data_IF_279233309076
#
_entry.id   IF_279233309076
#
_cell.length_a   1.000
_cell.length_b   1.000
_cell.length_c   1.000
_cell.angle_alpha   90.00
_cell.angle_beta   90.00
_cell.angle_gamma   90.00
#
_symmetry.space_group_name_H-M   'P 1'
#
loop_
_entity.id
_entity.type
_entity.pdbx_description
1 polymer ?
#
# COMPACT_ATOMS: atom_id res chain seq x y z
N UNK A 1 -6.90 -36.46 0.41
CA UNK A 1 -6.55 -36.52 -0.97
C UNK A 1 -6.77 -35.25 -1.67
N UNK A 2 -7.32 -34.68 -1.58
CA UNK A 2 -7.57 -32.92 -2.53
C UNK A 2 -6.07 -32.52 -2.32
N UNK A 3 -5.17 -32.46 -1.03
CA UNK A 3 -4.06 -31.67 -1.38
C UNK A 3 -3.02 -32.16 -2.11
N UNK A 4 -3.30 -33.62 -1.73
CA UNK A 4 -2.09 -34.51 -2.91
C UNK A 4 -2.23 -34.46 -4.30
N UNK A 5 -3.16 -34.79 -4.99
CA UNK A 5 -3.56 -33.80 -6.38
C UNK A 5 -3.41 -32.72 -6.47
N UNK A 6 -3.38 -31.95 -5.99
CA UNK A 6 -3.06 -29.83 -6.39
C UNK A 6 -1.51 -30.27 -5.94
N UNK A 7 -0.94 -31.27 -5.14
CA UNK A 7 0.96 -30.91 -5.10
C UNK A 7 0.92 -31.72 -6.87
N UNK A 8 0.34 -32.82 -6.68
CA UNK A 8 0.65 -33.22 -7.98
C UNK A 8 0.71 -32.21 -9.21
N UNK A 9 -0.07 -31.30 -9.50
CA UNK A 9 -0.79 -30.07 -10.26
C UNK A 9 0.91 -29.13 -10.25
N UNK A 10 1.19 -28.93 -8.93
CA UNK A 10 2.84 -28.25 -8.68
C UNK A 10 3.60 -28.38 -9.89
N UNK A 11 4.08 -29.74 -9.76
CA UNK A 11 5.21 -30.29 -10.13
C UNK A 11 4.81 -30.41 -11.48
N UNK A 12 3.49 -30.39 -12.07
CA UNK A 12 3.59 -30.69 -13.71
C UNK A 12 3.15 -29.47 -14.02
N UNK A 13 2.62 -28.46 -13.90
CA UNK A 13 1.99 -26.80 -14.20
C UNK A 13 2.97 -25.92 -13.58
N UNK A 14 3.78 -25.99 -12.20
CA UNK A 14 5.03 -25.25 -11.81
C UNK A 14 4.46 -23.71 -11.48
N UNK A 15 3.05 -24.10 -11.37
CA UNK A 15 1.81 -22.51 -11.10
C UNK A 15 2.02 -23.23 -9.69
N UNK A 16 1.75 -21.82 -8.75
CA UNK A 16 1.67 -21.34 -6.74
C UNK A 16 0.48 -22.12 -6.60
N UNK A 17 0.01 -22.93 -6.11
CA UNK A 17 -1.19 -23.29 -5.89
C UNK A 17 -1.98 -22.91 -4.01
N UNK A 18 -3.04 -22.09 -4.19
CA UNK A 18 -3.42 -21.09 -3.25
C UNK A 18 -4.59 -22.07 -2.53
N UNK A 19 -4.60 -22.14 -1.51
CA UNK A 19 -5.67 -23.04 -0.71
C UNK A 19 -6.33 -22.61 0.65
N UNK A 20 -7.70 -22.37 0.63
CA UNK A 20 -8.14 -21.80 2.00
C UNK A 20 -8.63 -23.42 2.84
N UNK A 21 -7.82 -23.96 4.00
CA UNK A 21 -8.50 -24.90 4.62
C UNK A 21 -8.57 -24.35 6.41
N UNK A 22 -9.45 -25.39 7.05
CA UNK A 22 -8.97 -25.50 9.00
C UNK A 22 -7.74 -26.42 8.94
N UNK A 23 -7.02 -25.74 9.74
CA UNK A 23 -5.69 -26.87 10.92
C UNK A 23 -6.29 -26.52 11.96
N UNK A 24 -6.13 -27.89 12.79
CA UNK A 24 -5.98 -28.18 14.03
C UNK A 24 -4.81 -28.06 14.65
N UNK A 25 -4.39 -26.73 15.21
CA UNK A 25 -3.16 -27.16 16.08
C UNK A 25 -3.62 -27.69 17.41
N UNK A 26 -1.99 -28.39 17.93
CA UNK A 26 -2.15 -29.45 19.06
C UNK A 26 -2.27 -28.87 20.24
N UNK A 27 -2.70 -27.38 20.94
CA UNK A 27 -2.65 -26.31 21.14
C UNK A 27 -4.04 -25.78 21.48
N UNK A 28 -4.91 -26.00 20.37
CA UNK A 28 -6.32 -25.49 20.41
C UNK A 28 -7.22 -25.83 20.09
N UNK A 29 -7.95 -26.08 21.03
CA UNK A 29 -9.53 -26.56 21.35
C UNK A 29 -10.44 -26.50 19.53
N UNK A 30 -9.96 -25.46 19.04
CA UNK A 30 -11.00 -24.80 18.20
C UNK A 30 -9.90 -24.75 16.76
N UNK A 31 -10.51 -26.13 15.68
CA UNK A 31 -9.67 -25.93 13.71
C UNK A 31 -10.15 -23.77 13.67
N UNK A 32 -8.99 -23.67 13.20
CA UNK A 32 -8.90 -22.06 12.54
C UNK A 32 -8.39 -22.59 11.31
N UNK A 33 -9.21 -21.02 10.10
CA UNK A 33 -8.77 -21.44 8.91
C UNK A 33 -7.53 -20.44 8.71
N UNK A 34 -6.55 -21.26 7.39
CA UNK A 34 -5.34 -21.04 6.89
C UNK A 34 -5.81 -20.49 5.56
N UNK A 35 -5.20 -19.76 5.00
CA UNK A 35 -4.72 -19.13 3.71
C UNK A 35 -3.70 -19.82 3.47
N UNK A 36 -3.39 -20.93 3.01
CA UNK A 36 -2.19 -21.88 2.16
C UNK A 36 -1.52 -21.59 1.41
N UNK A 37 -0.61 -20.94 0.90
CA UNK A 37 -0.09 -20.92 -0.07
C UNK A 37 1.63 -21.73 -0.75
N UNK A 38 1.56 -22.68 -1.64
CA UNK A 38 2.55 -23.72 -1.60
C UNK A 38 2.87 -23.61 -3.09
N UNK A 39 4.27 -23.07 -3.27
CA UNK A 39 5.30 -22.89 -4.19
C UNK A 39 5.87 -23.62 -4.50
N UNK A 40 6.11 -24.64 -5.68
CA UNK A 40 8.04 -25.22 -6.10
C UNK A 40 8.83 -24.34 -6.30
N UNK A 41 9.87 -24.62 -6.04
CA UNK A 41 11.29 -23.40 -5.83
C UNK A 41 12.44 -24.37 -5.90
N UNK A 42 13.36 -24.39 -6.84
CA UNK A 42 14.91 -24.69 -6.61
C UNK A 42 15.78 -23.95 -6.21
N UNK A 43 16.48 -24.67 -5.52
CA UNK A 43 17.46 -24.18 -4.26
C UNK A 43 18.85 -25.33 -4.71
N UNK A 44 20.43 -24.84 -5.59
CA UNK A 44 21.27 -26.03 -5.37
C UNK A 44 20.87 -27.01 -5.92
N UNK A 45 19.78 -26.41 -7.18
CA UNK A 45 19.62 -27.83 -8.30
C UNK A 45 18.93 -29.20 -7.39
N UNK A 46 18.67 -28.91 -6.26
CA UNK A 46 17.24 -29.22 -5.45
C UNK A 46 15.57 -28.64 -5.27
N UNK A 47 14.69 -30.09 -5.86
CA UNK A 47 13.57 -29.09 -6.08
C UNK A 47 12.93 -29.32 -5.01
N UNK A 48 12.34 -28.04 -4.26
CA UNK A 48 11.76 -28.11 -2.84
C UNK A 48 10.13 -27.51 -2.74
N UNK A 49 9.50 -27.99 -1.98
CA UNK A 49 8.04 -27.01 -1.64
C UNK A 49 8.19 -25.84 -0.69
N UNK A 50 8.20 -24.75 -1.04
CA UNK A 50 7.35 -24.03 0.02
C UNK A 50 6.38 -23.62 0.50
N UNK A 51 5.90 -23.89 1.57
CA UNK A 51 4.56 -23.86 2.17
C UNK A 51 4.42 -22.62 2.75
N UNK A 52 3.86 -21.28 2.40
CA UNK A 52 3.46 -20.40 3.28
C UNK A 52 1.89 -20.40 3.74
N UNK A 53 1.74 -20.31 5.29
CA UNK A 53 0.19 -20.34 6.20
C UNK A 53 0.09 -18.95 6.86
N UNK A 54 -1.03 -18.15 6.53
CA UNK A 54 -1.70 -17.33 7.25
C UNK A 54 -2.35 -17.44 7.58
N UNK A 55 -2.79 -17.20 8.95
CA UNK A 55 -4.23 -17.50 9.80
C UNK A 55 -5.26 -16.27 9.14
N UNK A 56 -6.54 -16.76 9.06
CA UNK A 56 -7.25 -15.78 8.34
C UNK A 56 -7.91 -15.10 9.66
N UNK A 57 -7.75 -15.38 10.94
CA UNK A 57 -8.24 -14.95 12.30
C UNK A 57 -8.55 -13.25 11.76
N UNK A 58 -7.42 -12.72 10.94
CA UNK A 58 -7.95 -11.56 10.85
C UNK A 58 -8.89 -10.59 10.23
N UNK A 59 -9.02 -11.27 9.34
CA UNK A 59 -10.23 -10.96 8.61
C UNK A 59 -11.61 -11.45 9.11
N UNK A 60 -11.36 -12.34 9.86
CA UNK A 60 -12.99 -12.96 10.80
C UNK A 60 -12.96 -11.85 12.08
N UNK A 61 -12.09 -11.16 12.75
CA UNK A 61 -12.07 -10.14 13.92
C UNK A 61 -12.19 -8.94 13.25
N UNK A 62 -11.95 -8.88 12.20
CA UNK A 62 -12.50 -7.14 11.69
C UNK A 62 -14.17 -6.73 11.62
N UNK A 63 -14.48 -7.94 11.39
CA UNK A 63 -16.40 -7.96 11.40
C UNK A 63 -16.99 -6.98 12.37
N UNK A 64 -15.97 -7.35 13.88
CA UNK A 64 -16.38 -7.08 15.18
C UNK A 64 -15.88 -5.76 14.98
N UNK A 65 -14.29 -5.19 14.61
CA UNK A 65 -14.39 -3.80 15.04
C UNK A 65 -15.50 -2.72 14.61
N UNK A 66 -15.96 -2.05 15.44
CA UNK A 66 -17.01 -0.54 15.44
C UNK A 66 -15.92 0.61 15.45
N UNK A 67 -15.00 0.47 15.50
CA UNK A 67 -13.55 1.80 15.42
C UNK A 67 -12.31 1.13 15.82
N UNK A 68 -11.65 2.09 14.57
CA UNK A 68 -10.34 2.14 14.67
C UNK A 68 -9.32 3.46 14.51
N UNK A 69 -8.38 3.47 15.83
CA UNK A 69 -7.31 4.69 15.24
C UNK A 69 -6.10 4.01 15.36
N UNK A 70 -5.17 4.45 14.63
CA UNK A 70 -4.16 4.25 14.57
C UNK A 70 -3.07 5.49 14.02
N UNK A 71 -1.90 5.37 14.67
CA UNK A 71 -0.74 6.43 14.67
C UNK A 71 0.53 5.77 13.42
N UNK A 72 0.72 5.94 12.55
CA UNK A 72 1.64 5.60 11.80
C UNK A 72 2.79 6.46 11.28
N UNK A 73 4.17 5.97 11.64
CA UNK A 73 5.89 7.00 11.25
C UNK A 73 6.43 5.62 10.16
N UNK A 74 6.14 6.17 9.16
CA UNK A 74 7.02 5.90 8.07
C UNK A 74 8.38 6.48 6.94
N UNK A 75 9.38 5.74 7.17
CA UNK A 75 10.27 6.29 6.27
C UNK A 75 10.24 6.70 4.39
N UNK A 76 11.25 7.14 3.88
CA UNK A 76 10.59 6.91 2.94
C UNK A 76 10.95 6.29 1.63
N UNK A 77 10.12 5.32 1.84
CA UNK A 77 10.19 4.06 0.94
C UNK A 77 9.33 3.60 0.49
N UNK A 78 8.96 4.41 -1.38
CA UNK A 78 7.71 4.52 -1.70
C UNK A 78 7.10 2.89 -2.24
N UNK A 79 7.76 1.75 -1.84
CA UNK A 79 7.17 0.58 -1.36
C UNK A 79 5.61 0.31 -0.22
N UNK A 80 6.04 1.83 0.91
CA UNK A 80 5.35 1.23 2.01
C UNK A 80 3.84 1.69 1.97
N UNK A 81 4.09 2.72 0.64
CA UNK A 81 2.85 3.71 0.68
C UNK A 81 1.76 2.91 0.10
N UNK A 82 1.99 1.32 -0.41
CA UNK A 82 1.15 0.69 -0.88
C UNK A 82 0.75 -0.34 0.10
N UNK A 83 1.52 -1.00 1.13
CA UNK A 83 1.20 -1.67 1.68
C UNK A 83 0.22 -0.83 3.13
N UNK A 84 0.73 0.12 3.14
CA UNK A 84 0.06 1.15 4.33
C UNK A 84 -1.25 1.42 3.50
N UNK A 85 -1.49 1.54 2.50
CA UNK A 85 -3.19 2.02 1.96
C UNK A 85 -3.83 0.80 1.92
N UNK A 86 -3.28 -0.32 1.84
CA UNK A 86 -4.10 -1.38 1.70
C UNK A 86 -4.49 -1.81 3.25
N UNK A 87 -3.53 -1.64 4.24
CA UNK A 87 -3.86 -1.82 5.86
C UNK A 87 -4.94 -0.27 6.24
N UNK A 88 -4.82 0.94 5.65
CA UNK A 88 -5.74 2.09 5.78
C UNK A 88 -7.06 2.28 5.38
N UNK A 89 -7.14 1.13 4.26
CA UNK A 89 -8.81 0.77 3.47
C UNK A 89 -9.73 -0.31 4.06
N UNK A 90 -8.86 -1.15 4.93
CA UNK A 90 -9.01 -2.30 5.02
C UNK A 90 -10.45 -2.68 5.70
N UNK A 91 -11.00 -1.92 6.67
CA UNK A 91 -12.65 -1.82 7.30
C UNK A 91 -13.16 -0.95 6.77
N UNK A 92 -13.33 0.14 5.48
CA UNK A 92 -13.81 0.67 5.01
C UNK A 92 -15.07 0.14 3.97
N UNK A 93 -15.03 -1.57 3.49
CA UNK A 93 -15.93 -1.90 2.68
C UNK A 93 -17.09 -2.25 3.98
N UNK A 94 -17.04 -1.81 4.74
CA UNK A 94 -18.41 -2.00 6.09
C UNK A 94 -19.07 -0.94 6.00
N UNK A 95 -18.44 0.23 5.54
CA UNK A 95 -19.60 1.65 5.84
C UNK A 95 -19.42 2.29 4.66
N UNK A 96 -18.77 1.62 3.01
CA UNK A 96 -18.93 2.63 1.67
C UNK A 96 -18.64 1.16 0.60
N UNK A 97 -19.60 1.56 -0.59
CA UNK A 97 -18.86 0.60 -1.57
C UNK A 97 -17.16 -0.14 -1.70
N UNK A 98 -17.44 -0.65 -2.47
CA UNK A 98 -16.00 -1.47 -3.25
C UNK A 98 -15.35 -0.29 -4.10
N UNK A 99 -16.04 0.32 -5.14
CA UNK A 99 -15.65 1.57 -5.63
C UNK A 99 -15.36 2.48 -4.44
N UNK A 100 -15.96 3.02 -4.13
CA UNK A 100 -15.42 3.98 -3.19
C UNK A 100 -14.54 3.89 -2.64
N UNK A 101 -14.08 2.51 -2.02
CA UNK A 101 -13.10 2.30 -0.77
C UNK A 101 -11.52 1.90 -1.39
N UNK A 102 -11.93 1.49 -3.24
CA UNK A 102 -10.82 2.09 -4.51
C UNK A 102 -10.67 3.12 -4.73
N UNK A 103 -11.40 3.96 -4.39
CA UNK A 103 -11.22 5.46 -5.14
C UNK A 103 -10.24 6.14 -3.88
N UNK A 104 -10.79 5.89 -2.61
CA UNK A 104 -9.84 6.18 -1.68
C UNK A 104 -8.81 5.59 -1.09
N UNK A 105 -8.66 4.23 -1.92
CA UNK A 105 -6.94 3.86 -1.66
C UNK A 105 -6.07 4.80 -2.71
N UNK A 106 -7.22 4.92 -3.96
CA UNK A 106 -5.85 5.71 -5.07
C UNK A 106 -5.27 7.18 -4.06
N UNK A 107 -6.17 7.78 -3.92
CA UNK A 107 -6.01 8.83 -3.59
C UNK A 107 -5.00 8.88 -2.52
N UNK A 108 -5.24 8.12 -1.43
CA UNK A 108 -4.33 7.96 -0.14
C UNK A 108 -3.02 7.33 -0.53
N UNK A 109 -2.72 6.53 -1.61
CA UNK A 109 -1.57 6.44 -2.15
C UNK A 109 -0.40 7.24 -3.15
N UNK A 110 -1.37 8.12 -3.65
CA UNK A 110 -1.14 9.74 -4.09
C UNK A 110 -0.44 10.42 -3.64
N UNK A 111 -1.21 10.89 -2.09
CA UNK A 111 -1.38 11.41 -1.52
C UNK A 111 0.22 11.43 -0.55
N UNK A 112 0.20 10.03 -0.03
CA UNK A 112 1.73 9.44 0.72
C UNK A 112 3.04 9.26 -0.01
N UNK A 113 2.08 9.47 -1.44
CA UNK A 113 3.39 8.86 -2.34
C UNK A 113 4.13 10.35 -2.89
N UNK A 114 3.47 11.87 -2.46
CA UNK A 114 4.05 12.98 -2.55
C UNK A 114 4.33 13.55 -1.44
N UNK A 115 4.00 13.11 -0.30
CA UNK A 115 4.39 13.28 1.05
C UNK A 115 5.75 13.09 1.13
N UNK A 116 6.14 11.66 0.56
CA UNK A 116 7.76 11.17 0.31
C UNK A 116 8.53 11.89 -0.74
N UNK A 117 7.90 11.85 -1.91
CA UNK A 117 9.24 12.34 -2.51
C UNK A 117 8.97 13.82 -2.96
N UNK A 118 7.45 14.68 -2.66
CA UNK A 118 7.75 15.99 -2.68
C UNK A 118 7.79 16.66 -1.58
N UNK A 119 7.44 15.98 -0.23
CA UNK A 119 7.46 17.01 0.96
C UNK A 119 8.77 16.30 1.56
N UNK A 120 9.41 14.74 1.97
CA UNK A 120 10.51 14.75 2.54
C UNK A 120 11.45 14.23 1.59
N UNK A 121 11.80 13.98 0.75
CA UNK A 121 12.74 13.83 -0.45
C UNK A 121 13.12 15.15 -1.20
N UNK A 122 12.01 16.51 -1.00
CA UNK A 122 12.19 17.34 -1.64
C UNK A 122 12.59 17.01 -3.61
N UNK A 123 11.44 16.68 -3.93
CA UNK A 123 12.29 16.05 -5.35
C UNK A 123 11.02 17.20 -5.90
N UNK A 124 11.38 17.87 -6.95
CA UNK A 124 10.64 18.73 -7.77
C UNK A 124 9.54 18.18 -9.10
N UNK A 125 9.15 18.59 -9.80
CA UNK A 125 8.05 17.99 -11.03
C UNK A 125 9.14 18.29 -12.11
N UNK A 126 10.07 18.82 -11.88
CA UNK A 126 11.15 18.87 -13.37
C UNK A 126 11.90 17.72 -12.86
N UNK A 127 12.25 17.75 -11.91
CA UNK A 127 13.40 16.47 -11.37
C UNK A 127 12.82 14.67 -11.86
N UNK A 128 11.49 15.22 -11.26
CA UNK A 128 10.69 14.06 -11.65
C UNK A 128 10.58 13.44 -12.80
N UNK A 129 10.16 14.73 -13.87
CA UNK A 129 9.87 14.64 -14.97
C UNK A 129 10.53 14.25 -15.90
N UNK A 130 12.26 15.06 -15.71
CA UNK A 130 13.43 14.38 -16.22
C UNK A 130 13.85 13.21 -15.56
N UNK A 131 14.18 12.83 -14.95
CA UNK A 131 14.21 11.59 -14.80
C UNK A 131 13.28 9.95 -14.89
N UNK A 132 11.73 10.29 -14.98
CA UNK A 132 11.38 9.71 -15.65
C UNK A 132 11.50 9.95 -17.20
N UNK A 133 11.55 10.65 -18.09
CA UNK A 133 12.18 10.52 -19.22
C UNK A 133 13.41 10.04 -19.51
N UNK A 134 14.75 10.26 -19.02
CA UNK A 134 15.60 9.76 -18.61
C UNK A 134 15.60 8.19 -18.36
N UNK A 135 14.81 7.53 -18.03
CA UNK A 135 14.75 6.09 -17.95
C UNK A 135 15.41 5.72 -16.38
N UNK A 136 15.78 6.54 -15.71
CA UNK A 136 16.64 6.57 -14.22
C UNK A 136 15.67 6.88 -12.93
N UNK A 137 14.20 7.14 -13.43
CA UNK A 137 13.83 7.30 -12.24
C UNK A 137 13.58 6.88 -10.75
N UNK A 138 14.09 5.56 -11.18
CA UNK A 138 14.33 4.56 -9.36
C UNK A 138 15.47 5.11 -8.84
N UNK A 139 16.66 5.24 -9.91
CA UNK A 139 18.15 5.51 -9.32
C UNK A 139 17.53 6.42 -8.45
N UNK A 140 17.35 7.42 -9.13
CA UNK A 140 17.32 9.35 -8.64
C UNK A 140 16.65 8.98 -7.13
N UNK A 141 15.18 8.29 -7.18
CA UNK A 141 14.57 7.99 -5.76
C UNK A 141 15.59 7.81 -4.84
N UNK A 142 15.86 6.50 -5.17
CA UNK A 142 17.51 5.61 -4.18
C UNK A 142 18.46 6.72 -3.68
N UNK A 143 18.93 7.40 -4.59
CA UNK A 143 19.89 8.49 -4.44
C UNK A 143 19.45 9.32 -3.54
N UNK A 144 18.18 10.23 -3.28
CA UNK A 144 17.89 10.61 -2.55
C UNK A 144 17.45 10.56 -0.96
N UNK A 145 16.68 9.33 -0.55
CA UNK A 145 16.60 8.02 -0.01
C UNK A 145 18.06 8.07 0.64
N UNK A 146 18.68 7.82 0.05
CA UNK A 146 20.27 7.54 0.70
C UNK A 146 20.64 9.13 1.50
N UNK A 147 20.57 10.46 0.76
CA UNK A 147 21.26 11.59 1.37
C UNK A 147 20.89 11.79 3.09
N UNK A 148 22.12 12.32 3.40
CA UNK A 148 21.97 12.77 4.99
C UNK A 148 20.91 13.83 5.30
N UNK A 149 20.59 14.51 4.17
CA UNK A 149 19.68 15.73 4.44
C UNK A 149 17.99 15.23 4.46
N UNK A 150 17.97 14.21 3.75
CA UNK A 150 16.52 13.23 3.82
C UNK A 150 16.52 12.12 4.35
N UNK A 151 17.22 11.37 4.69
CA UNK A 151 17.13 9.95 4.91
C UNK A 151 16.05 9.81 6.35
N UNK A 152 16.47 10.32 6.87
CA UNK A 152 15.80 10.07 8.63
C UNK A 152 14.43 10.79 8.26
N UNK A 153 14.34 11.81 7.66
CA UNK A 153 12.24 12.19 7.25
C UNK A 153 11.48 10.88 7.51
N UNK A 154 10.31 11.60 7.83
CA UNK A 154 9.59 10.61 8.16
C UNK A 154 8.24 11.13 7.84
N UNK A 155 6.83 10.52 7.13
CA UNK A 155 5.75 10.69 7.19
C UNK A 155 5.23 9.77 8.08
N UNK A 156 4.24 11.01 8.75
CA UNK A 156 3.50 10.38 9.91
C UNK A 156 1.91 10.65 9.35
N UNK A 157 1.04 9.39 9.86
CA UNK A 157 -0.71 9.16 9.13
C UNK A 157 -1.23 8.78 10.50
N UNK A 158 -2.41 9.74 10.66
CA UNK A 158 -3.19 9.63 11.96
C UNK A 158 -4.65 9.01 11.20
N UNK A 159 -5.09 8.10 11.30
CA UNK A 159 -6.28 7.43 10.67
C UNK A 159 -7.39 7.19 12.02
N UNK A 160 -8.44 7.75 11.71
CA UNK A 160 -9.86 7.17 12.62
C UNK A 160 -10.83 6.70 11.62
N UNK A 161 -11.46 5.59 12.27
CA UNK A 161 -12.54 5.32 11.20
C UNK A 161 -13.63 4.40 12.42
N UNK A 162 -15.38 5.21 12.58
CA UNK A 162 -16.04 4.52 13.05
C UNK A 162 -17.61 4.93 12.16
N UNK A 163 -18.16 4.46 12.93
CA UNK A 163 -19.79 4.66 12.15
C UNK A 163 -20.36 6.36 11.41
N UNK A 164 -19.20 7.06 11.76
CA UNK A 164 -20.12 8.16 11.20
C UNK A 164 -18.74 8.78 10.41
N UNK A 165 -17.78 8.62 10.37
CA UNK A 165 -16.70 9.09 9.42
C UNK A 165 -15.08 8.45 9.46
N UNK A 166 -14.75 8.82 8.35
CA UNK A 166 -12.90 7.79 7.96
C UNK A 166 -12.35 9.47 8.18
N UNK A 167 -11.25 9.71 8.87
CA UNK A 167 -10.32 10.44 9.02
C UNK A 167 -8.44 9.85 8.09
N UNK A 168 -8.40 10.72 7.36
CA UNK A 168 -7.11 10.86 7.31
C UNK A 168 -5.98 11.95 7.49
N UNK A 169 -5.04 11.77 8.50
CA UNK A 169 -3.87 12.76 8.55
C UNK A 169 -2.53 12.54 8.17
N UNK A 170 -2.01 13.55 7.37
CA UNK A 170 -0.92 12.75 6.32
C UNK A 170 -0.02 14.20 6.72
N UNK A 171 1.35 14.09 7.17
CA UNK A 171 2.52 15.19 7.59
C UNK A 171 3.41 14.24 6.98
N UNK A 172 3.83 15.61 6.01
CA UNK A 172 5.60 15.07 5.70
C UNK A 172 6.21 16.24 6.39
N UNK A 173 7.92 15.87 7.00
CA UNK A 173 8.67 17.02 7.41
C UNK A 173 9.32 17.66 6.18
N UNK A 174 8.93 18.22 5.04
CA UNK A 174 9.15 18.77 4.32
C UNK A 174 9.11 20.24 4.55
N UNK A 175 8.99 20.86 3.37
CA UNK A 175 9.38 22.42 3.81
C UNK A 175 8.04 22.91 3.32
N UNK A 176 6.92 22.53 3.27
CA UNK A 176 5.35 22.93 2.39
C UNK A 176 5.69 23.42 1.22
N UNK A 177 4.27 23.92 1.08
CA UNK A 177 3.94 24.79 -0.31
C UNK A 177 2.74 25.69 -0.10
N UNK A 178 3.21 26.56 -0.96
CA UNK A 178 2.14 27.93 -0.99
C UNK A 178 0.56 26.90 -1.43
N UNK A 179 0.06 26.31 -1.07
CA UNK A 179 -1.18 25.63 -1.86
C UNK A 179 -2.46 26.55 -1.84
N UNK A 180 -2.40 27.82 -1.45
CA UNK A 180 -3.04 29.09 -2.24
C UNK A 180 -2.83 28.65 -3.62
N UNK A 181 -1.57 29.36 -3.79
CA UNK A 181 -1.66 29.50 -5.47
C UNK A 181 -1.55 28.25 -6.26
N UNK A 182 -1.39 27.26 -5.87
CA UNK A 182 -1.64 25.63 -6.61
C UNK A 182 -3.61 25.74 -6.71
N UNK A 183 -4.42 25.69 -5.65
CA UNK A 183 -5.85 25.64 -5.88
C UNK A 183 -5.82 27.23 -6.64
N UNK A 184 -5.39 28.19 -6.96
CA UNK A 184 -6.14 29.43 -7.52
C UNK A 184 -5.57 28.60 -9.09
N UNK A 185 -4.13 28.29 -9.29
CA UNK A 185 -3.70 27.67 -11.01
C UNK A 185 -4.93 26.44 -11.36
N UNK A 186 -4.96 25.64 -10.41
CA UNK A 186 -5.94 24.83 -10.34
C UNK A 186 -7.24 25.09 -11.10
N UNK A 187 -8.04 26.00 -10.47
CA UNK A 187 -9.25 26.46 -10.94
C UNK A 187 -9.33 27.30 -11.71
N UNK A 188 -8.11 28.16 -12.28
CA UNK A 188 -7.96 28.98 -13.38
C UNK A 188 -7.45 28.27 -14.89
N UNK A 189 -6.84 26.83 -14.81
CA UNK A 189 -6.22 26.12 -15.63
C UNK A 189 -7.31 25.28 -16.28
N UNK A 190 -7.86 25.41 -17.63
CA UNK A 190 -8.53 24.20 -18.14
C UNK A 190 -7.81 23.13 -19.58
N UNK A 191 -6.36 23.11 -19.06
CA UNK A 191 -5.22 22.79 -19.98
C UNK A 191 -5.09 21.36 -19.48
N UNK A 192 -5.32 20.53 -20.32
CA UNK A 192 -5.11 19.17 -20.57
C UNK A 192 -3.62 18.61 -20.11
N UNK A 193 -2.36 19.65 -19.99
CA UNK A 193 -1.29 19.42 -19.56
C UNK A 193 -1.06 18.87 -18.49
N UNK A 194 -1.88 19.65 -17.68
CA UNK A 194 -1.71 19.41 -16.06
C UNK A 194 -2.57 18.66 -15.23
N UNK A 195 -3.05 18.01 -16.22
CA UNK A 195 -4.06 16.39 -16.09
C UNK A 195 -3.33 14.96 -15.67
N UNK A 196 -2.35 15.72 -16.27
CA UNK A 196 -1.17 14.39 -15.55
C UNK A 196 -0.38 14.22 -14.84
N UNK A 197 -0.48 15.75 -13.99
CA UNK A 197 0.30 15.93 -12.35
C UNK A 197 -0.34 16.05 -11.41
N UNK A 198 -1.89 16.69 -11.41
CA UNK A 198 -2.50 17.01 -10.75
C UNK A 198 -3.57 16.37 -10.13
N UNK A 199 -4.00 15.02 -10.40
CA UNK A 199 -4.73 13.84 -10.11
C UNK A 199 -5.26 13.98 -9.13
N UNK A 200 -4.12 13.86 -7.80
CA UNK A 200 -4.35 13.18 -6.29
C UNK A 200 -4.78 14.93 -5.77
N UNK A 201 -4.44 15.67 -5.59
CA UNK A 201 -5.29 17.28 -5.52
C UNK A 201 -6.96 17.29 -6.08
N UNK A 202 -7.17 16.67 -7.15
CA UNK A 202 -8.39 17.18 -7.70
C UNK A 202 -9.14 16.23 -7.39
N UNK A 203 -8.85 14.93 -6.54
CA UNK A 203 -9.47 13.38 -6.12
C UNK A 203 -9.84 14.06 -4.30
N UNK A 204 -8.83 14.58 -3.95
CA UNK A 204 -9.06 15.40 -2.28
C UNK A 204 -10.37 16.45 -2.19
N UNK A 205 -11.07 17.07 -2.99
CA UNK A 205 -11.79 18.37 -3.33
C UNK A 205 -12.79 18.18 -3.89
#
# INVERSE_FOLDING_TARGET
QIIKEKINMLFTEGKPINLKTQLKSRGTLEPREYNIRIEHITIDDRNEILMKAASVLDENMLKYVEAEKMRLSIGNYLIAAEEICNRLVLNLPKYVNKQISSAIKLGLREIIINAIEHGNLNISFEEKSKATNDGNYLEFVLSRQKDPNYKDKKVTIEFLLNSNKVMYKIEDEGNGFNYREIIQKIQNTVDEDMLAHGRGLRMAF
#
